data_IF_869012654041
#
_entry.id   IF_869012654041
#
_cell.length_a   1.000
_cell.length_b   1.000
_cell.length_c   1.000
_cell.angle_alpha   90.00
_cell.angle_beta   90.00
_cell.angle_gamma   90.00
#
_symmetry.space_group_name_H-M   'P 1'
#
loop_
_entity.id
_entity.type
_entity.pdbx_description
1 polymer ?
#
# COMPACT_ATOMS: atom_id res chain seq x y z
N UNK A 1 5.74 16.08 -14.47
CA UNK A 1 6.74 14.47 -14.67
C UNK A 1 5.93 13.71 -13.55
N UNK A 2 5.69 13.99 -12.30
CA UNK A 2 5.26 12.88 -11.27
C UNK A 2 3.28 12.39 -11.52
N UNK A 3 2.42 13.31 -12.40
CA UNK A 3 1.17 13.15 -12.26
C UNK A 3 1.08 12.77 -13.98
N UNK A 4 1.95 12.95 -14.92
CA UNK A 4 2.14 12.45 -16.09
C UNK A 4 2.64 10.90 -16.37
N UNK A 5 3.58 10.42 -15.28
CA UNK A 5 3.65 9.00 -14.79
C UNK A 5 2.81 8.18 -14.58
N UNK A 6 2.00 8.92 -13.43
CA UNK A 6 0.71 8.00 -12.66
C UNK A 6 -0.60 8.04 -13.79
N UNK A 7 -0.87 9.20 -14.62
CA UNK A 7 -1.42 8.73 -15.98
C UNK A 7 -1.23 7.87 -16.87
N UNK A 8 -0.43 7.84 -17.28
CA UNK A 8 0.42 6.98 -18.05
C UNK A 8 0.15 5.36 -17.53
N UNK A 9 0.93 5.23 -16.52
CA UNK A 9 0.28 3.91 -15.86
C UNK A 9 -0.65 3.40 -15.30
N UNK A 10 -1.49 4.60 -15.10
CA UNK A 10 -3.17 4.08 -15.32
C UNK A 10 -4.03 3.40 -16.20
N UNK A 11 -3.48 3.95 -17.68
CA UNK A 11 -3.76 3.72 -18.91
C UNK A 11 -3.63 2.72 -19.10
N UNK A 12 -2.57 2.32 -18.94
CA UNK A 12 -1.60 0.79 -19.10
C UNK A 12 -2.47 -0.36 -18.24
N UNK A 13 -2.28 0.15 -17.05
CA UNK A 13 -3.28 -1.05 -16.09
C UNK A 13 -4.57 -1.18 -16.64
N UNK A 14 -5.72 -0.23 -16.83
CA UNK A 14 -6.87 -0.29 -17.37
C UNK A 14 -6.81 -1.15 -19.22
N UNK A 15 -6.08 -0.64 -20.04
CA UNK A 15 -6.05 -1.55 -21.14
C UNK A 15 -5.55 -3.05 -20.79
N UNK A 16 -4.34 -3.45 -19.53
CA UNK A 16 -4.29 -4.79 -19.62
C UNK A 16 -5.19 -5.27 -18.61
N UNK A 17 -6.15 -4.35 -18.09
CA UNK A 17 -7.15 -5.38 -17.30
C UNK A 17 -8.23 -5.41 -18.31
N UNK A 18 -8.83 -4.34 -18.88
CA UNK A 18 -9.38 -4.59 -20.47
C UNK A 18 -9.35 -5.93 -21.24
N UNK A 19 -8.42 -5.87 -21.24
CA UNK A 19 -7.91 -7.38 -21.94
C UNK A 19 -7.81 -8.74 -21.45
N UNK A 20 -8.30 -8.59 -20.50
CA UNK A 20 -8.12 -9.61 -19.67
C UNK A 20 -9.67 -10.46 -19.22
N UNK A 21 -10.47 -8.60 -18.94
CA UNK A 21 -11.66 -9.04 -17.97
C UNK A 21 -12.80 -9.93 -19.59
N UNK A 22 -11.95 -10.24 -20.73
CA UNK A 22 -12.80 -10.63 -22.13
C UNK A 22 -12.34 -12.21 -21.27
N UNK A 23 -11.50 -12.71 -20.27
CA UNK A 23 -11.16 -13.60 -20.19
C UNK A 23 -11.61 -14.50 -19.19
N UNK A 24 -13.02 -13.90 -18.38
CA UNK A 24 -13.24 -14.36 -16.77
C UNK A 24 -14.91 -14.81 -16.79
N UNK A 25 -15.56 -15.21 -18.16
CA UNK A 25 -16.72 -16.21 -17.78
C UNK A 25 -16.32 -17.50 -18.38
N UNK A 26 -16.19 -18.19 -18.16
CA UNK A 26 -15.82 -20.08 -18.10
C UNK A 26 -17.04 -20.26 -18.98
N UNK A 27 -18.34 -19.67 -19.16
CA UNK A 27 -19.46 -20.21 -20.06
C UNK A 27 -18.98 -19.42 -21.04
N UNK A 28 -18.70 -18.76 -21.32
CA UNK A 28 -18.06 -17.80 -22.94
C UNK A 28 -17.49 -18.36 -23.49
N UNK A 29 -16.07 -18.84 -22.94
CA UNK A 29 -14.95 -19.38 -22.94
C UNK A 29 -15.08 -20.71 -23.80
N UNK A 30 -15.99 -21.70 -22.53
CA UNK A 30 -16.53 -22.94 -23.37
C UNK A 30 -17.66 -22.78 -24.53
N UNK A 31 -17.85 -22.00 -24.79
CA UNK A 31 -18.71 -21.13 -25.99
C UNK A 31 -17.99 -21.00 -27.37
N UNK A 32 -16.86 -20.44 -27.05
CA UNK A 32 -16.04 -19.97 -28.35
C UNK A 32 -15.52 -21.46 -28.42
N UNK A 33 -14.73 -22.32 -27.48
CA UNK A 33 -13.91 -23.56 -27.96
C UNK A 33 -14.87 -24.18 -28.66
N UNK A 34 -16.49 -24.25 -28.61
CA UNK A 34 -17.48 -24.84 -29.12
C UNK A 34 -17.70 -24.61 -30.49
N UNK A 35 -17.40 -23.54 -30.68
CA UNK A 35 -17.39 -22.81 -31.96
C UNK A 35 -16.28 -23.38 -33.29
N UNK A 36 -15.07 -23.05 -32.24
CA UNK A 36 -13.66 -23.15 -33.01
C UNK A 36 -14.08 -24.99 -33.48
N UNK A 37 -14.15 -25.96 -32.44
CA UNK A 37 -14.39 -27.17 -32.52
C UNK A 37 -15.20 -27.93 -33.59
N UNK A 38 -16.77 -27.38 -33.93
CA UNK A 38 -17.70 -27.00 -35.12
C UNK A 38 -16.63 -26.61 -36.39
N UNK A 39 -16.42 -25.43 -36.48
CA UNK A 39 -15.63 -24.32 -37.52
C UNK A 39 -14.40 -25.33 -37.81
N UNK A 40 -13.82 -26.01 -36.87
CA UNK A 40 -12.98 -27.46 -37.32
C UNK A 40 -13.30 -28.26 -37.93
N UNK A 41 -14.73 -29.05 -37.33
CA UNK A 41 -15.22 -30.14 -37.82
C UNK A 41 -15.60 -30.00 -39.26
N UNK A 42 -15.86 -28.67 -39.47
CA UNK A 42 -16.55 -28.83 -40.85
C UNK A 42 -15.61 -28.30 -41.80
N UNK A 43 -13.92 -27.54 -41.45
CA UNK A 43 -13.15 -27.18 -42.41
C UNK A 43 -12.17 -29.09 -42.58
N UNK A 44 -11.83 -29.87 -41.65
CA UNK A 44 -11.66 -30.99 -41.70
C UNK A 44 -12.74 -32.05 -42.81
N UNK A 45 -14.32 -32.35 -42.43
CA UNK A 45 -15.12 -32.65 -43.73
C UNK A 45 -15.01 -31.85 -45.09
N UNK A 46 -14.88 -30.47 -45.12
CA UNK A 46 -14.63 -30.31 -46.50
C UNK A 46 -13.11 -29.86 -47.40
N UNK A 47 -12.05 -30.31 -46.44
CA UNK A 47 -10.71 -29.98 -46.98
C UNK A 47 -10.29 -31.76 -47.21
N UNK A 48 -10.70 -32.51 -46.52
CA UNK A 48 -10.72 -33.97 -46.65
C UNK A 48 -10.83 -34.82 -48.20
N UNK A 49 -11.02 -34.29 -48.60
CA UNK A 49 -11.10 -35.27 -50.22
C UNK A 49 -10.07 -34.51 -51.24
N UNK A 50 -9.54 -33.22 -50.64
CA UNK A 50 -8.25 -32.66 -51.10
C UNK A 50 -7.21 -32.68 -50.76
N UNK A 51 -6.89 -33.05 -49.35
CA UNK A 51 -5.29 -33.45 -48.93
C UNK A 51 -5.48 -34.86 -48.47
N UNK A 52 -6.24 -35.55 -48.34
CA UNK A 52 -6.58 -36.57 -47.54
C UNK A 52 -5.58 -37.05 -46.16
N UNK A 53 -4.35 -38.02 -45.91
CA UNK A 53 -3.93 -38.01 -44.87
C UNK A 53 -3.31 -36.45 -44.40
N UNK A 54 -2.47 -36.25 -45.26
CA UNK A 54 -1.68 -34.76 -44.83
C UNK A 54 -2.88 -33.62 -43.98
N UNK A 55 -4.03 -34.19 -43.56
CA UNK A 55 -5.02 -33.19 -42.78
C UNK A 55 -4.99 -33.23 -41.30
N UNK A 56 -3.99 -34.83 -40.78
CA UNK A 56 -3.38 -35.09 -39.47
C UNK A 56 -3.09 -33.83 -38.97
N UNK A 57 -2.07 -32.84 -39.69
CA UNK A 57 -1.47 -31.70 -39.41
C UNK A 57 -2.16 -30.92 -38.91
N UNK A 58 -3.54 -30.55 -38.68
CA UNK A 58 -4.10 -29.49 -38.58
C UNK A 58 -4.54 -30.01 -36.87
N UNK A 59 -4.34 -31.42 -36.55
CA UNK A 59 -4.87 -31.79 -35.24
C UNK A 59 -4.39 -30.97 -33.84
N UNK A 60 -3.04 -30.89 -34.00
CA UNK A 60 -2.55 -30.08 -33.31
C UNK A 60 -3.18 -28.78 -32.70
N UNK A 61 -3.90 -28.25 -34.19
CA UNK A 61 -4.53 -26.48 -33.41
C UNK A 61 -5.55 -26.81 -32.53
N UNK A 62 -6.30 -28.06 -32.36
CA UNK A 62 -7.23 -28.69 -31.25
C UNK A 62 -6.75 -28.53 -29.85
N UNK A 63 -5.56 -29.11 -29.77
CA UNK A 63 -4.91 -29.08 -28.72
C UNK A 63 -4.46 -28.38 -27.93
N UNK A 64 -3.82 -27.05 -28.70
CA UNK A 64 -3.57 -25.79 -28.42
C UNK A 64 -4.45 -25.07 -27.95
N UNK A 65 -5.36 -24.93 -28.61
CA UNK A 65 -6.96 -24.16 -28.51
C UNK A 65 -7.52 -25.06 -27.03
N UNK A 66 -7.54 -26.26 -26.68
CA UNK A 66 -7.75 -27.00 -25.17
C UNK A 66 -6.74 -26.40 -24.52
N UNK A 67 -5.23 -26.33 -24.41
CA UNK A 67 -4.12 -25.81 -23.55
C UNK A 67 -4.52 -23.57 -23.17
N UNK A 68 -5.11 -23.46 -24.31
CA UNK A 68 -4.93 -21.55 -23.72
C UNK A 68 -6.16 -21.66 -23.05
N UNK A 69 -7.39 -22.59 -23.41
CA UNK A 69 -8.77 -22.22 -22.14
C UNK A 69 -8.89 -22.50 -21.12
N UNK A 70 -8.16 -24.04 -20.61
CA UNK A 70 -8.11 -25.07 -19.58
C UNK A 70 -6.66 -25.46 -19.59
N UNK A 71 -5.66 -24.36 -19.54
CA UNK A 71 -4.44 -24.88 -18.95
C UNK A 71 -4.19 -26.31 -19.11
N UNK A 72 -3.03 -26.58 -18.29
CA UNK A 72 -2.09 -27.95 -18.53
C UNK A 72 -3.14 -28.93 -18.65
N UNK A 73 -4.13 -28.83 -17.81
CA UNK A 73 -4.92 -30.01 -17.60
C UNK A 73 -6.02 -30.69 -18.89
N UNK A 74 -6.67 -29.49 -19.44
CA UNK A 74 -6.70 -29.27 -21.10
C UNK A 74 -6.41 -30.03 -22.01
N UNK A 75 -5.24 -29.55 -21.91
CA UNK A 75 -4.39 -29.66 -23.03
C UNK A 75 -3.84 -31.24 -23.31
N UNK A 76 -3.22 -31.63 -22.16
CA UNK A 76 -2.98 -33.09 -21.82
C UNK A 76 -4.54 -33.94 -22.27
N UNK A 77 -5.65 -33.68 -21.89
CA UNK A 77 -6.97 -34.38 -21.94
C UNK A 77 -7.00 -33.94 -23.80
N UNK A 78 -6.98 -32.87 -24.43
CA UNK A 78 -7.16 -32.72 -25.93
C UNK A 78 -6.18 -33.50 -26.79
N UNK A 79 -4.69 -33.58 -25.89
CA UNK A 79 -3.86 -34.64 -26.79
C UNK A 79 -3.86 -35.76 -26.76
N UNK A 80 -4.40 -36.36 -25.45
CA UNK A 80 -5.08 -38.07 -25.65
C UNK A 80 -6.16 -38.40 -26.35
N UNK A 81 -7.13 -37.27 -26.20
CA UNK A 81 -8.13 -37.74 -27.17
C UNK A 81 -7.83 -37.26 -28.44
N UNK A 82 -6.77 -36.69 -29.12
CA UNK A 82 -5.85 -36.01 -30.46
C UNK A 82 -6.83 -37.42 -31.29
N UNK A 83 -6.41 -38.52 -30.66
CA UNK A 83 -6.08 -39.73 -31.66
C UNK A 83 -7.36 -40.52 -32.33
N UNK A 84 -8.49 -40.98 -30.63
CA UNK A 84 -9.75 -41.22 -31.41
C UNK A 84 -10.27 -39.92 -32.02
N UNK A 85 -10.28 -38.75 -31.60
CA UNK A 85 -10.91 -37.53 -32.66
C UNK A 85 -10.46 -37.69 -33.59
N UNK A 86 -9.15 -38.02 -34.54
CA UNK A 86 -9.14 -37.90 -35.58
C UNK A 86 -9.99 -39.20 -35.97
N UNK A 87 -9.45 -40.98 -35.62
CA UNK A 87 -10.16 -41.64 -35.98
C UNK A 87 -11.63 -41.67 -36.45
N UNK A 88 -12.11 -40.67 -34.97
CA UNK A 88 -13.54 -41.05 -35.19
C UNK A 88 -13.65 -40.20 -36.35
N UNK A 89 -13.33 -38.95 -36.97
CA UNK A 89 -13.47 -37.90 -38.07
C UNK A 89 -12.80 -38.70 -39.52
N UNK A 90 -12.17 -39.25 -39.44
CA UNK A 90 -11.79 -40.08 -40.50
C UNK A 90 -12.81 -41.01 -40.85
N UNK A 91 -13.58 -42.01 -39.88
CA UNK A 91 -14.67 -43.03 -40.06
C UNK A 91 -15.81 -42.51 -40.75
N UNK A 92 -16.09 -41.13 -40.46
CA UNK A 92 -17.26 -40.26 -40.87
C UNK A 92 -17.08 -40.01 -42.22
N UNK A 93 -16.00 -39.53 -43.27
CA UNK A 93 -15.21 -39.14 -44.54
C UNK A 93 -14.80 -40.69 -45.32
N UNK A 94 -14.98 -41.69 -44.61
CA UNK A 94 -15.04 -43.03 -45.05
C UNK A 94 -13.31 -43.86 -45.95
N UNK A 95 -12.79 -43.34 -44.92
CA UNK A 95 -11.18 -43.58 -45.58
C UNK A 95 -10.78 -45.06 -45.05
N UNK A 96 -10.11 -45.79 -45.56
CA UNK A 96 -9.54 -46.94 -45.80
C UNK A 96 -8.60 -46.68 -44.25
N UNK A 97 -8.83 -48.11 -43.21
CA UNK A 97 -7.96 -47.86 -41.88
C UNK A 97 -7.22 -48.70 -41.80
N UNK A 98 -7.08 -49.67 -42.89
CA UNK A 98 -6.34 -50.79 -42.61
C UNK A 98 -4.71 -50.54 -43.15
N UNK A 99 -4.41 -49.18 -43.42
CA UNK A 99 -2.93 -49.09 -44.04
C UNK A 99 -2.36 -48.83 -42.68
N UNK A 100 -1.02 -49.76 -42.64
CA UNK A 100 0.29 -49.29 -41.50
C UNK A 100 0.33 -48.05 -41.18
N UNK A 101 0.73 -46.90 -42.41
CA UNK A 101 0.62 -45.88 -42.28
C UNK A 101 -0.04 -45.14 -41.50
N UNK A 102 -1.27 -45.40 -40.96
CA UNK A 102 -2.53 -44.99 -40.15
C UNK A 102 -1.65 -44.75 -39.02
N UNK A 103 -1.92 -46.33 -38.70
CA UNK A 103 -1.67 -46.59 -37.53
C UNK A 103 -0.35 -45.85 -36.80
N UNK A 104 0.54 -46.07 -37.84
CA UNK A 104 2.01 -44.82 -37.33
C UNK A 104 1.62 -43.74 -36.90
N UNK A 105 0.85 -42.91 -38.27
CA UNK A 105 0.59 -41.43 -37.81
C UNK A 105 0.08 -40.86 -36.99
N UNK A 106 -0.99 -42.42 -36.78
CA UNK A 106 -1.98 -41.92 -35.21
C UNK A 106 -0.94 -41.46 -33.86
N UNK A 107 0.27 -42.87 -33.56
CA UNK A 107 0.73 -42.66 -32.68
C UNK A 107 1.25 -41.37 -32.66
N UNK A 108 2.36 -41.32 -33.59
CA UNK A 108 3.44 -39.96 -33.72
C UNK A 108 2.33 -39.00 -33.34
N UNK A 109 0.99 -38.98 -34.08
CA UNK A 109 0.13 -37.44 -33.38
C UNK A 109 -0.12 -37.54 -32.24
N UNK A 110 -0.55 -38.70 -31.58
CA UNK A 110 -0.63 -38.66 -30.10
C UNK A 110 0.43 -38.21 -29.56
N UNK A 111 1.28 -39.08 -29.17
CA UNK A 111 2.39 -38.48 -28.65
C UNK A 111 3.11 -37.15 -29.41
N UNK A 112 3.07 -36.14 -29.87
CA UNK A 112 3.33 -35.11 -30.35
C UNK A 112 2.43 -33.89 -29.80
N UNK A 113 1.00 -34.57 -30.16
CA UNK A 113 0.07 -33.44 -29.33
C UNK A 113 -0.12 -33.92 -28.09
N UNK A 114 0.05 -34.67 -27.09
CA UNK A 114 -0.16 -34.79 -25.69
C UNK A 114 1.04 -34.00 -25.34
N UNK A 115 2.24 -33.84 -26.17
CA UNK A 115 3.71 -32.90 -25.64
C UNK A 115 2.99 -31.35 -25.86
N UNK A 116 2.48 -31.27 -26.77
CA UNK A 116 2.58 -29.56 -27.22
C UNK A 116 0.99 -29.04 -26.80
N UNK A 117 0.00 -30.28 -25.94
CA UNK A 117 -0.85 -29.75 -25.06
C UNK A 117 -0.04 -28.97 -23.64
N UNK A 118 0.46 -30.12 -23.30
CA UNK A 118 1.23 -29.82 -21.98
C UNK A 118 1.87 -29.04 -22.19
N UNK A 119 3.63 -28.84 -23.08
CA UNK A 119 3.92 -27.44 -22.74
C UNK A 119 3.10 -25.99 -23.14
N UNK A 120 2.48 -26.10 -24.16
CA UNK A 120 1.31 -24.63 -24.01
C UNK A 120 0.70 -24.29 -22.89
N UNK A 121 -0.21 -25.88 -22.41
CA UNK A 121 -0.83 -25.64 -21.19
C UNK A 121 0.02 -24.82 -19.64
N UNK A 122 1.06 -25.12 -19.65
CA UNK A 122 2.30 -24.79 -18.76
C UNK A 122 3.17 -23.53 -18.71
N UNK A 123 2.60 -23.09 -20.29
CA UNK A 123 3.22 -21.50 -20.61
C UNK A 123 1.69 -20.31 -19.84
N UNK A 124 0.57 -21.37 -20.12
CA UNK A 124 -0.48 -20.11 -19.97
C UNK A 124 -0.44 -20.43 -18.58
N UNK A 125 -0.44 -21.54 -17.75
CA UNK A 125 -0.47 -21.16 -16.14
C UNK A 125 0.77 -20.68 -15.73
N UNK A 126 1.61 -20.83 -16.05
CA UNK A 126 2.52 -19.81 -15.45
C UNK A 126 2.02 -18.36 -15.72
N UNK A 127 2.04 -18.00 -17.08
CA UNK A 127 1.57 -16.81 -17.20
C UNK A 127 0.68 -16.23 -16.05
N UNK A 128 -0.28 -16.99 -16.01
CA UNK A 128 -1.36 -16.61 -14.92
C UNK A 128 -0.86 -16.12 -12.77
N UNK A 129 -0.01 -17.33 -13.30
CA UNK A 129 0.27 -17.04 -12.45
C UNK A 129 1.93 -16.27 -11.40
N UNK A 130 2.46 -15.44 -12.78
CA UNK A 130 3.23 -14.76 -13.07
C UNK A 130 2.37 -13.29 -12.58
N UNK A 131 1.34 -13.07 -13.23
CA UNK A 131 0.16 -12.02 -13.35
C UNK A 131 0.04 -11.87 -11.48
N UNK A 132 -0.14 -12.92 -10.98
CA UNK A 132 -1.18 -12.57 -9.96
C UNK A 132 0.01 -12.49 -9.05
N UNK A 133 1.14 -13.01 -9.15
CA UNK A 133 2.48 -12.36 -8.00
C UNK A 133 2.82 -10.85 -7.92
N UNK A 134 2.55 -10.77 -9.36
CA UNK A 134 3.25 -9.28 -9.17
C UNK A 134 1.92 -8.13 -8.80
N UNK A 135 0.55 -8.64 -9.10
CA UNK A 135 -0.29 -7.69 -8.13
C UNK A 135 -0.59 -7.63 -6.81
N UNK A 136 -0.50 -9.05 -6.24
CA UNK A 136 -0.17 -9.27 -4.98
C UNK A 136 0.88 -8.54 -4.46
N UNK A 137 2.66 -8.29 -5.17
CA UNK A 137 3.29 -7.35 -4.57
C UNK A 137 3.53 -6.08 -5.14
N UNK A 138 2.54 -5.67 -5.97
CA UNK A 138 2.30 -3.99 -6.02
C UNK A 138 0.97 -3.64 -4.96
N UNK A 139 0.26 -4.34 -4.52
CA UNK A 139 -0.76 -3.95 -3.74
C UNK A 139 -0.09 -4.07 -2.46
N UNK A 140 1.02 -4.75 -1.95
CA UNK A 140 1.66 -5.21 -1.00
C UNK A 140 2.85 -3.84 -0.64
N UNK A 141 3.28 -3.15 -1.78
CA UNK A 141 4.23 -1.96 -1.97
C UNK A 141 3.28 -0.92 -1.83
N UNK A 142 1.82 -0.82 -2.34
CA UNK A 142 1.33 0.29 -2.31
C UNK A 142 0.62 0.70 -0.54
N UNK A 143 0.74 -0.60 -0.03
CA UNK A 143 0.32 -0.69 1.48
C UNK A 143 1.46 0.25 2.35
N UNK A 144 2.67 -0.38 2.08
CA UNK A 144 3.73 0.21 2.56
C UNK A 144 3.86 1.49 2.02
N UNK A 145 3.91 2.45 1.06
CA UNK A 145 4.09 3.44 0.50
C UNK A 145 2.89 4.33 1.70
N UNK A 146 1.67 3.62 1.45
CA UNK A 146 0.35 4.45 2.23
C UNK A 146 1.41 4.84 3.98
N UNK A 147 1.72 3.47 4.73
CA UNK A 147 1.78 3.90 6.01
C UNK A 147 3.13 4.65 6.26
N UNK A 148 3.80 4.32 5.54
CA UNK A 148 5.24 5.46 5.37
C UNK A 148 4.91 6.94 4.90
N UNK A 149 3.75 7.01 4.44
CA UNK A 149 3.27 8.68 4.28
C UNK A 149 2.80 8.81 5.20
N UNK A 150 1.64 8.16 6.23
CA UNK A 150 1.15 8.69 7.25
C UNK A 150 2.09 8.69 8.65
N UNK A 151 3.17 7.86 8.47
CA UNK A 151 4.30 7.97 9.43
C UNK A 151 5.18 8.85 9.34
N UNK A 152 5.37 9.69 8.22
CA UNK A 152 6.12 10.38 7.82
C UNK A 152 5.07 11.75 8.05
N UNK A 153 4.15 11.79 8.08
CA UNK A 153 3.17 12.96 8.51
C UNK A 153 2.99 13.29 9.53
N UNK A 154 3.19 11.98 10.86
CA UNK A 154 2.83 12.06 12.09
C UNK A 154 3.82 12.35 13.13
N UNK A 155 5.19 11.88 12.50
CA UNK A 155 6.17 12.75 13.25
C UNK A 155 6.87 14.21 12.71
N UNK A 156 5.91 14.30 11.16
CA UNK A 156 6.27 16.02 11.04
C UNK A 156 5.62 16.62 11.95
N UNK A 157 4.01 16.43 12.20
CA UNK A 157 3.06 16.77 12.97
C UNK A 157 3.27 16.79 14.91
N UNK A 158 4.02 15.37 14.94
CA UNK A 158 4.83 15.51 16.20
C UNK A 158 6.32 16.45 16.62
N UNK A 159 6.63 16.69 15.44
CA UNK A 159 8.18 17.43 15.87
C UNK A 159 7.93 19.07 15.90
N UNK A 160 6.73 19.72 14.84
CA UNK A 160 5.53 21.10 15.04
C UNK A 160 5.43 21.29 16.36
N UNK A 161 4.71 20.09 16.80
CA UNK A 161 3.86 20.44 18.18
C UNK A 161 5.08 20.01 19.15
N UNK A 162 5.88 19.23 19.43
CA UNK A 162 7.08 19.52 20.40
C UNK A 162 7.46 21.07 20.09
N UNK A 163 8.34 21.42 19.36
CA UNK A 163 8.45 22.55 18.81
C UNK A 163 7.72 24.14 19.12
N UNK A 164 6.29 23.82 19.63
CA UNK A 164 5.14 24.93 19.94
C UNK A 164 5.65 24.56 21.25
N UNK A 165 5.62 23.13 21.90
CA UNK A 165 5.27 22.98 23.66
C UNK A 165 6.85 23.73 24.16
N UNK A 166 7.58 23.78 23.17
CA UNK A 166 8.98 24.12 23.85
C UNK A 166 9.29 25.37 23.68
N UNK A 167 8.59 26.59 22.86
CA UNK A 167 8.60 27.55 23.01
C UNK A 167 7.41 28.11 23.81
N UNK A 168 6.52 27.77 24.16
CA UNK A 168 5.56 27.79 25.20
C UNK A 168 5.74 27.51 26.54
N UNK A 169 6.79 26.58 26.34
CA UNK A 169 7.33 26.25 28.17
C UNK A 169 8.63 27.54 28.10
N UNK A 170 9.40 28.00 26.87
CA UNK A 170 10.52 29.27 27.20
C UNK A 170 9.65 30.59 27.70
N UNK A 171 8.33 30.49 27.07
CA UNK A 171 7.76 31.97 27.43
C UNK A 171 7.08 32.13 28.81
N UNK A 172 6.68 31.02 29.40
CA UNK A 172 6.27 30.42 30.67
C UNK A 172 7.54 30.66 31.79
N UNK A 173 8.97 30.20 31.14
CA UNK A 173 9.74 30.19 31.79
C UNK A 173 10.14 31.77 32.37
N UNK A 174 10.16 32.69 30.97
CA UNK A 174 10.77 34.19 31.02
C UNK A 174 9.57 34.42 31.84
N UNK A 175 8.34 34.77 32.00
CA UNK A 175 7.35 35.06 32.45
C UNK A 175 7.71 34.28 33.98
N UNK A 176 7.52 32.99 34.60
CA UNK A 176 8.19 33.07 35.83
C UNK A 176 9.07 33.15 36.28
N UNK A 177 10.68 33.65 36.08
CA UNK A 177 11.91 34.31 36.75
C UNK A 177 11.51 35.85 36.47
N UNK A 178 10.71 36.17 35.76
CA UNK A 178 10.08 38.10 36.07
C UNK A 178 9.19 37.69 37.56
N UNK A 179 8.30 36.87 37.04
CA UNK A 179 7.13 37.30 38.78
C UNK A 179 8.25 36.53 39.81
N UNK A 180 8.81 36.19 39.98
CA UNK A 180 10.16 35.47 40.70
C UNK A 180 10.50 36.96 41.09
N UNK A 181 11.68 37.27 40.26
CA UNK A 181 11.85 38.84 40.59
C UNK A 181 11.58 40.12 41.27
N UNK A 182 9.89 40.28 40.51
CA UNK A 182 9.44 40.74 40.97
C UNK A 182 8.60 40.71 42.32
N UNK A 183 8.32 39.19 42.45
CA UNK A 183 7.83 38.83 44.16
C UNK A 183 8.94 38.89 44.91
N UNK A 184 10.92 38.80 44.53
CA UNK A 184 11.69 39.32 45.76
C UNK A 184 12.20 40.58 45.82
N UNK A 185 11.60 41.52 45.00
CA UNK A 185 11.97 43.15 44.93
C UNK A 185 10.48 43.45 45.68
N UNK A 186 9.49 42.67 45.34
CA UNK A 186 8.64 43.13 46.86
C UNK A 186 8.92 42.85 48.45
N UNK A 187 9.29 41.39 48.58
CA UNK A 187 9.54 41.23 49.87
C UNK A 187 10.68 42.24 50.49
N UNK A 188 11.36 42.68 49.39
CA UNK A 188 12.63 43.28 49.91
C UNK A 188 12.35 44.62 50.28
N UNK A 189 11.52 45.42 49.35
CA UNK A 189 10.56 46.65 49.31
C UNK A 189 10.18 46.21 51.06
N UNK A 190 9.23 45.51 51.19
CA UNK A 190 8.84 45.34 52.61
C UNK A 190 9.49 45.60 53.67
N UNK A 191 10.51 44.75 53.24
CA UNK A 191 11.96 44.28 54.77
C UNK A 191 12.29 46.31 54.52
N UNK A 192 12.58 46.68 53.74
CA UNK A 192 13.33 47.86 53.59
C UNK A 192 11.83 49.02 54.57
N UNK A 193 10.97 48.97 53.97
CA UNK A 193 9.80 49.87 54.53
C UNK A 193 9.12 49.04 56.29
N UNK A 194 10.09 48.09 56.38
CA UNK A 194 9.87 47.79 58.26
C UNK A 194 10.71 47.82 58.61
N UNK A 195 12.10 48.22 57.97
CA UNK A 195 13.32 48.86 59.03
C UNK A 195 13.64 50.08 58.54
N UNK A 196 12.22 50.89 57.47
CA UNK A 196 12.50 52.04 57.69
C UNK A 196 11.14 52.72 58.89
N UNK A 197 10.17 52.19 59.31
CA UNK A 197 9.77 51.90 60.76
C UNK A 197 10.15 51.78 61.91
N UNK A 198 11.39 50.75 62.45
CA UNK A 198 12.00 51.29 62.93
C UNK A 198 12.76 52.44 63.93
N UNK A 199 13.34 53.26 63.05
CA UNK A 199 13.83 54.78 63.31
C UNK A 199 12.79 55.65 63.31
N UNK A 200 12.02 55.71 62.33
CA UNK A 200 10.83 56.58 62.90
C UNK A 200 10.18 56.52 64.11
N UNK A 201 10.08 55.13 64.54
CA UNK A 201 9.57 55.15 66.24
C UNK A 201 10.45 55.19 66.78
N UNK A 202 11.84 55.06 66.72
CA UNK A 202 12.64 55.84 67.79
C UNK A 202 12.51 57.02 67.90
N UNK A 203 12.32 57.71 66.78
CA UNK A 203 12.22 59.31 66.88
C UNK A 203 11.23 59.96 67.72
N UNK A 204 9.92 59.18 67.35
CA UNK A 204 8.49 59.09 67.53
C UNK A 204 8.64 59.19 68.82
N UNK A 205 9.04 58.21 69.85
CA UNK A 205 9.24 58.23 71.08
C UNK A 205 10.06 59.13 71.68
N UNK A 206 11.42 59.55 70.98
CA UNK A 206 12.23 60.51 71.70
C UNK A 206 11.28 62.38 71.89
N UNK A 207 10.85 62.16 70.81
CA UNK A 207 9.61 63.47 70.79
C UNK A 207 8.90 63.04 72.00
N UNK A 208 8.26 62.16 71.90
CA UNK A 208 6.99 61.91 73.01
C UNK A 208 7.46 62.04 74.17
N UNK A 209 9.08 61.49 74.34
CA UNK A 209 9.58 62.14 75.91
C UNK A 209 10.10 63.38 76.09
N UNK A 210 10.21 63.95 74.82
CA UNK A 210 10.31 65.82 75.54
C UNK A 210 9.30 66.28 75.47
N UNK A 211 8.44 65.82 75.21
CA UNK A 211 7.08 66.44 75.44
C UNK A 211 6.47 66.10 76.62
N UNK A 212 6.42 65.02 76.91
CA UNK A 212 5.78 64.43 78.60
C UNK A 212 7.01 65.25 79.60
N UNK A 213 8.11 65.24 79.14
CA UNK A 213 9.10 66.07 80.22
C UNK A 213 8.95 67.48 80.45
N UNK A 214 8.12 68.22 79.20
CA UNK A 214 7.82 69.52 79.18
C UNK A 214 6.76 69.65 80.07
N UNK A 215 5.66 68.63 80.21
CA UNK A 215 4.37 69.13 80.29
C UNK A 215 4.77 69.04 81.92
N UNK A 216 5.34 68.16 82.38
CA UNK A 216 5.64 67.83 83.63
C UNK A 216 6.81 68.88 84.46
N UNK A 217 7.57 69.88 83.81
CA UNK A 217 8.34 71.09 83.59
C UNK A 217 9.68 70.59 84.31
N UNK A 218 10.14 69.08 83.49
CA UNK A 218 11.49 68.66 84.38
C UNK A 218 12.37 68.44 83.28
N UNK A 219 11.86 69.10 82.06
CA UNK A 219 12.58 69.59 81.27
C UNK A 219 13.24 70.50 81.10
N UNK A 220 14.95 70.03 81.38
CA UNK A 220 15.99 70.95 81.65
C UNK A 220 17.53 70.70 80.80
N UNK A 221 18.49 71.44 81.11
CA UNK A 221 19.61 71.18 79.94
C UNK A 221 20.75 70.00 80.52
N UNK A 222 20.12 69.47 81.69
CA UNK A 222 21.02 68.08 82.26
C UNK A 222 20.26 67.00 81.70
N UNK A 223 18.86 66.96 81.69
CA UNK A 223 18.04 65.87 81.00
C UNK A 223 18.15 65.64 79.30
N UNK A 224 18.82 66.88 78.84
CA UNK A 224 19.22 66.63 77.50
C UNK A 224 20.28 65.63 77.22
N UNK A 225 21.13 65.97 78.09
CA UNK A 225 22.46 65.30 78.13
C UNK A 225 22.38 63.74 78.58
N UNK A 226 21.61 63.35 78.77
CA UNK A 226 21.81 62.14 79.34
C UNK A 226 20.94 60.83 78.75
N UNK A 227 20.13 61.74 76.89
CA UNK A 227 19.95 60.31 75.79
C UNK A 227 20.72 60.19 74.76
#
# INVERSE_FOLDING_TARGET
MEQELKSNYSTDLDKLTISRFEKQFPLADAGFFINFLIAYILAFISLYPKYGISLVALSPLLVVAAAWFWGTKGGIIAGLLSFPVYTLLSYLVGVEYWNENFWFAGFITLSASTLLGAWVGLICDMGDKLKSKTIKEMNTRSELEKTNRELTQLKSKLEDKVKQNLQEMREKDHLMIQQSRQAAMGEMISNIAHQWRQPLTAVGAIIQSFEDAYEDKELTAEYLEEK
#
